data_IF_481721296880
#
_entry.id   IF_481721296880
#
_cell.length_a   1.000
_cell.length_b   1.000
_cell.length_c   1.000
_cell.angle_alpha   90.00
_cell.angle_beta   90.00
_cell.angle_gamma   90.00
#
_symmetry.space_group_name_H-M   'P 1'
#
loop_
_entity.id
_entity.type
_entity.pdbx_description
1 polymer ?
#
# COMPACT_ATOMS: atom_id res chain seq x y z
N UNK A 1 18.54 -20.20 7.18
CA UNK A 1 18.77 -19.40 5.80
C UNK A 1 17.59 -19.80 4.77
N UNK A 2 16.44 -20.56 5.00
CA UNK A 2 15.53 -20.74 3.47
C UNK A 2 14.36 -19.31 3.64
N UNK A 3 13.99 -18.64 4.78
CA UNK A 3 12.46 -18.00 5.04
C UNK A 3 13.33 -16.51 4.38
N UNK A 4 14.66 -15.93 4.33
CA UNK A 4 14.50 -14.95 3.86
C UNK A 4 14.40 -14.94 2.06
N UNK A 5 14.80 -15.91 1.28
CA UNK A 5 14.13 -16.07 0.12
C UNK A 5 12.74 -16.23 -0.60
N UNK A 6 12.25 -16.61 0.64
CA UNK A 6 10.67 -16.77 0.63
C UNK A 6 9.90 -15.04 0.45
N UNK A 7 10.77 -14.36 1.35
CA UNK A 7 10.45 -12.82 1.49
C UNK A 7 11.08 -12.36 0.17
N UNK A 8 11.89 -12.34 -0.28
CA UNK A 8 12.62 -12.30 -1.18
C UNK A 8 11.54 -12.01 -2.22
N UNK A 9 11.50 -13.48 -2.72
CA UNK A 9 10.49 -14.00 -3.83
C UNK A 9 9.19 -13.22 -3.51
N UNK A 10 8.58 -13.44 -2.42
CA UNK A 10 6.74 -12.33 -2.35
C UNK A 10 7.04 -11.07 -3.04
N UNK A 11 8.39 -10.47 -2.86
CA UNK A 11 8.48 -8.75 -2.77
C UNK A 11 8.53 -8.78 -3.84
N UNK A 12 9.44 -9.35 -4.98
CA UNK A 12 9.76 -8.96 -6.66
C UNK A 12 8.68 -9.70 -7.21
N UNK A 13 7.53 -10.32 -6.92
CA UNK A 13 6.31 -11.05 -7.43
C UNK A 13 5.76 -10.00 -7.13
N UNK A 14 4.96 -8.95 -6.21
CA UNK A 14 3.93 -8.17 -6.18
C UNK A 14 4.60 -6.85 -6.86
N UNK A 15 6.53 -6.47 -6.44
CA UNK A 15 6.90 -5.45 -7.81
C UNK A 15 6.42 -5.56 -9.55
N UNK A 16 6.06 -6.98 -9.43
CA UNK A 16 6.25 -7.36 -11.22
C UNK A 16 4.64 -7.06 -11.30
N UNK A 17 3.36 -7.29 -10.23
CA UNK A 17 2.20 -7.01 -10.02
C UNK A 17 1.83 -5.83 -10.15
N UNK A 18 2.52 -4.96 -9.25
CA UNK A 18 2.20 -3.38 -9.48
C UNK A 18 2.50 -2.68 -10.94
N UNK A 19 3.77 -3.00 -11.12
CA UNK A 19 4.07 -2.54 -12.40
C UNK A 19 2.96 -2.78 -13.50
N UNK A 20 3.11 -4.06 -13.43
CA UNK A 20 1.90 -4.52 -14.87
C UNK A 20 0.59 -4.04 -14.68
N UNK A 21 -0.15 -3.61 -13.32
CA UNK A 21 -0.93 -2.65 -13.30
C UNK A 21 -1.19 -1.35 -13.59
N UNK A 22 0.23 -0.53 -12.91
CA UNK A 22 0.79 0.57 -13.70
C UNK A 22 1.17 1.10 -15.21
N UNK A 23 1.64 0.05 -15.94
CA UNK A 23 2.30 -0.25 -17.31
C UNK A 23 0.57 -0.79 -18.11
N UNK A 24 -0.37 -1.25 -17.75
CA UNK A 24 -1.98 -1.64 -18.26
C UNK A 24 -2.66 -0.09 -18.27
N UNK A 25 -2.45 0.35 -16.83
CA UNK A 25 -3.44 1.82 -16.99
C UNK A 25 -2.22 2.69 -18.13
N UNK A 26 -1.33 2.77 -18.40
CA UNK A 26 -0.43 3.93 -18.93
C UNK A 26 -1.02 3.48 -20.49
N UNK A 27 -0.81 2.01 -20.89
CA UNK A 27 -0.87 1.23 -22.27
C UNK A 27 -2.42 1.57 -22.70
N UNK A 28 -3.72 1.68 -21.76
CA UNK A 28 -4.85 2.23 -21.51
C UNK A 28 -4.60 3.49 -22.00
N UNK A 29 -4.21 4.70 -22.34
CA UNK A 29 -3.80 5.80 -22.38
C UNK A 29 -3.24 6.36 -23.35
N UNK A 30 -3.86 5.91 -24.27
CA UNK A 30 -3.61 6.64 -26.06
C UNK A 30 -3.38 8.10 -25.80
N UNK A 31 -1.71 7.85 -26.48
CA UNK A 31 -0.75 9.44 -26.93
C UNK A 31 -1.39 9.51 -28.43
N UNK A 32 -2.88 10.02 -28.25
CA UNK A 32 -3.49 10.24 -29.47
C UNK A 32 -4.68 11.17 -29.87
N UNK A 33 -4.26 12.02 -29.25
CA UNK A 33 -5.17 13.19 -29.16
C UNK A 33 -4.29 14.60 -29.95
N UNK A 34 -3.41 13.76 -31.40
CA UNK A 34 -3.05 14.66 -32.68
C UNK A 34 -4.62 15.22 -33.32
N UNK A 35 -4.79 16.47 -32.54
CA UNK A 35 -5.85 17.61 -33.48
C UNK A 35 -5.33 17.81 -34.91
N UNK A 36 -6.18 16.72 -35.91
CA UNK A 36 -5.58 16.85 -37.11
C UNK A 36 -6.66 18.42 -37.74
N UNK A 37 -6.03 19.17 -38.04
CA UNK A 37 -6.19 20.12 -38.80
C UNK A 37 -6.35 19.61 -40.04
N UNK A 38 -7.11 19.43 -40.56
CA UNK A 38 -7.97 19.45 -41.72
C UNK A 38 -8.40 19.88 -42.37
N UNK A 39 -8.27 21.16 -42.97
CA UNK A 39 -8.63 21.74 -44.08
C UNK A 39 -9.51 21.21 -45.02
N UNK A 40 -10.65 22.13 -45.08
CA UNK A 40 -11.47 22.56 -46.34
C UNK A 40 -12.16 22.12 -47.50
N UNK A 41 -12.95 21.05 -46.92
CA UNK A 41 -13.77 20.51 -48.43
C UNK A 41 -14.80 21.04 -48.98
N UNK A 42 -14.47 22.47 -49.76
CA UNK A 42 -15.71 23.38 -49.90
C UNK A 42 -17.07 22.48 -50.97
N UNK A 43 -17.92 21.96 -50.77
CA UNK A 43 -19.08 21.56 -51.57
C UNK A 43 -20.08 21.77 -50.98
N UNK A 44 -21.26 22.13 -51.94
CA UNK A 44 -22.23 23.50 -51.98
C UNK A 44 -23.16 23.50 -50.87
N UNK A 45 -23.20 25.15 -51.34
CA UNK A 45 -24.71 25.79 -50.10
C UNK A 45 -25.35 25.02 -50.39
N UNK A 46 -26.29 23.67 -50.00
CA UNK A 46 -27.03 23.42 -49.44
C UNK A 46 -27.59 24.05 -47.94
N UNK A 47 -28.56 24.69 -47.98
CA UNK A 47 -29.55 25.67 -46.40
C UNK A 47 -29.55 24.56 -45.17
N UNK A 48 -28.28 24.39 -44.96
CA UNK A 48 -28.14 23.60 -44.04
C UNK A 48 -27.65 24.50 -42.47
N UNK A 49 -28.99 25.01 -42.22
CA UNK A 49 -29.57 25.79 -40.91
C UNK A 49 -28.80 25.01 -39.87
N UNK A 50 -27.96 25.22 -38.51
CA UNK A 50 -26.76 24.52 -38.09
C UNK A 50 -28.15 24.37 -37.07
N UNK A 51 -28.56 22.87 -36.69
CA UNK A 51 -28.93 22.11 -35.99
C UNK A 51 -28.50 22.57 -34.54
N UNK A 52 -28.77 23.13 -33.88
CA UNK A 52 -28.39 23.17 -32.47
C UNK A 52 -28.43 21.62 -31.80
N UNK A 53 -27.20 21.58 -31.01
CA UNK A 53 -27.31 20.12 -30.40
C UNK A 53 -28.70 19.90 -29.77
N UNK A 54 -28.74 18.86 -30.36
CA UNK A 54 -30.07 18.02 -29.63
C UNK A 54 -30.16 17.98 -27.81
N UNK A 55 -31.13 17.90 -27.47
CA UNK A 55 -31.41 18.31 -26.18
C UNK A 55 -31.08 17.63 -25.76
N UNK A 56 -29.77 17.52 -24.65
CA UNK A 56 -29.83 16.04 -23.61
C UNK A 56 -31.05 15.52 -22.99
N UNK A 57 -30.99 14.44 -23.38
CA UNK A 57 -31.88 13.23 -22.57
C UNK A 57 -31.84 14.01 -21.12
N UNK A 58 -33.21 14.49 -20.51
CA UNK A 58 -32.84 14.42 -19.05
C UNK A 58 -32.45 16.09 -18.71
N UNK A 59 -32.23 17.06 -19.57
CA UNK A 59 -31.80 18.80 -19.51
C UNK A 59 -30.85 18.78 -18.45
N UNK A 60 -30.78 19.89 -17.98
CA UNK A 60 -30.04 20.49 -16.85
C UNK A 60 -29.99 19.93 -15.76
N UNK A 61 -31.23 19.01 -15.54
CA UNK A 61 -31.45 18.40 -14.36
C UNK A 61 -30.82 17.23 -14.06
N UNK A 62 -30.93 15.98 -14.94
CA UNK A 62 -30.20 15.06 -14.97
C UNK A 62 -28.35 15.27 -14.59
N UNK A 63 -27.84 16.24 -15.23
CA UNK A 63 -26.52 16.97 -14.93
C UNK A 63 -26.14 17.10 -13.15
N UNK A 64 -27.29 18.08 -12.86
CA UNK A 64 -27.18 18.25 -11.64
C UNK A 64 -27.38 17.80 -10.57
N UNK A 65 -28.00 16.28 -10.61
CA UNK A 65 -28.30 14.96 -10.04
C UNK A 65 -27.07 14.53 -10.03
N UNK A 66 -26.52 13.94 -11.37
CA UNK A 66 -25.20 13.59 -11.70
C UNK A 66 -24.13 14.03 -10.61
N UNK A 67 -23.77 15.46 -10.71
CA UNK A 67 -22.64 16.50 -9.98
C UNK A 67 -22.96 16.05 -8.71
N UNK A 68 -24.31 15.95 -8.11
CA UNK A 68 -24.51 15.86 -6.94
C UNK A 68 -24.33 14.57 -6.50
N UNK A 69 -24.70 13.42 -6.94
CA UNK A 69 -24.25 12.38 -6.81
C UNK A 69 -22.76 11.73 -6.75
N UNK A 70 -21.76 12.51 -7.85
CA UNK A 70 -20.39 12.74 -7.65
C UNK A 70 -19.30 13.17 -7.06
N UNK A 71 -20.20 14.33 -6.52
CA UNK A 71 -20.32 15.00 -4.75
C UNK A 71 -19.96 14.25 -3.86
N UNK A 72 -20.91 13.75 -3.60
CA UNK A 72 -20.80 12.41 -2.31
C UNK A 72 -20.02 11.49 -2.68
N UNK A 73 -19.94 10.80 -3.69
CA UNK A 73 -18.86 9.69 -3.84
C UNK A 73 -17.56 10.22 -3.76
N UNK A 74 -17.24 11.64 -4.05
CA UNK A 74 -15.77 11.81 -3.51
C UNK A 74 -15.51 12.10 -2.43
N UNK A 75 -16.63 12.73 -1.79
CA UNK A 75 -16.78 13.24 -0.11
C UNK A 75 -16.58 11.98 0.86
N UNK A 76 -17.04 10.67 0.39
CA UNK A 76 -17.17 9.42 0.93
C UNK A 76 -15.48 9.02 1.02
N UNK A 77 -15.17 8.99 -0.53
CA UNK A 77 -14.00 8.37 -0.61
C UNK A 77 -12.36 9.54 -0.31
N UNK A 78 -13.02 10.62 0.20
CA UNK A 78 -11.95 11.50 1.01
C UNK A 78 -11.80 11.39 2.23
N UNK A 79 -12.97 10.67 3.01
CA UNK A 79 -13.01 10.76 4.30
C UNK A 79 -12.38 9.01 4.91
N UNK A 80 -12.72 7.98 3.59
CA UNK A 80 -11.73 6.88 3.84
C UNK A 80 -10.81 6.92 3.17
N UNK A 81 -9.93 8.04 2.57
CA UNK A 81 -8.36 8.24 2.71
C UNK A 81 -8.07 8.88 3.87
N UNK A 82 -8.39 9.73 4.51
CA UNK A 82 -8.26 10.44 5.80
C UNK A 82 -7.95 9.09 6.85
N UNK A 83 -9.38 8.03 7.17
CA UNK A 83 -9.01 6.69 7.97
C UNK A 83 -8.11 5.94 7.90
N UNK A 84 -7.96 5.91 6.32
CA UNK A 84 -7.06 4.40 6.14
C UNK A 84 -6.17 5.60 6.15
N UNK A 85 -5.26 6.60 6.22
CA UNK A 85 -3.78 7.45 6.47
C UNK A 85 -4.02 7.10 8.20
N UNK A 86 -4.64 7.17 8.83
CA UNK A 86 -4.43 7.24 10.30
C UNK A 86 -3.86 5.53 10.81
N UNK A 87 -4.57 4.81 9.88
CA UNK A 87 -4.46 3.27 10.23
C UNK A 87 -2.80 3.03 9.56
N UNK A 88 -2.28 3.37 8.47
CA UNK A 88 -0.96 3.22 8.20
C UNK A 88 0.15 4.69 9.86
N UNK A 89 -0.45 6.00 9.65
CA UNK A 89 0.42 6.30 10.85
C UNK A 89 0.56 5.48 12.14
N UNK A 90 -0.47 5.07 12.05
CA UNK A 90 -0.44 3.81 13.59
C UNK A 90 0.22 2.83 13.59
N UNK A 91 0.70 1.82 12.02
CA UNK A 91 0.87 0.55 12.16
C UNK A 91 2.41 1.35 12.02
N UNK A 92 2.67 1.98 11.29
CA UNK A 92 4.47 2.72 11.10
C UNK A 92 4.94 2.78 12.54
N UNK A 93 4.26 3.65 13.54
CA UNK A 93 4.38 4.11 14.82
C UNK A 93 4.34 2.95 15.63
N UNK A 94 3.83 1.57 15.58
CA UNK A 94 3.95 0.26 15.73
C UNK A 94 5.03 0.04 15.60
N UNK A 95 5.34 -0.17 14.15
CA UNK A 95 7.11 -1.01 13.29
C UNK A 95 8.16 -0.18 14.07
N UNK A 96 8.36 0.89 13.94
CA UNK A 96 8.98 2.04 14.43
C UNK A 96 9.55 1.53 16.17
N UNK A 97 8.64 1.52 17.24
CA UNK A 97 8.36 1.24 18.24
C UNK A 97 9.01 -0.64 18.71
N UNK A 98 8.24 -1.39 17.71
CA UNK A 98 9.21 -2.71 17.69
C UNK A 98 10.10 -3.01 17.38
N UNK A 99 11.07 -2.01 15.85
CA UNK A 99 12.45 -2.24 15.95
C UNK A 99 13.34 -1.37 16.94
N UNK A 100 12.58 -0.66 17.83
CA UNK A 100 13.53 -0.13 18.88
C UNK A 100 13.70 -1.52 20.26
N UNK A 101 12.51 -1.80 20.39
CA UNK A 101 12.56 -3.25 21.27
C UNK A 101 13.39 -4.03 20.62
N UNK A 102 13.29 -4.64 19.78
CA UNK A 102 14.23 -5.47 19.21
C UNK A 102 15.64 -5.37 19.11
N UNK A 103 16.19 -3.70 18.80
CA UNK A 103 17.35 -3.36 19.16
C UNK A 103 17.84 -3.38 20.57
N UNK A 104 16.97 -2.95 21.36
CA UNK A 104 17.62 -3.55 22.63
C UNK A 104 17.62 -5.00 23.81
N UNK A 105 16.57 -5.68 22.97
CA UNK A 105 16.61 -6.81 23.57
C UNK A 105 17.56 -7.91 22.61
N UNK A 106 17.49 -7.57 21.88
CA UNK A 106 19.12 -8.44 20.67
C UNK A 106 20.29 -7.81 21.79
N UNK A 107 20.23 -6.64 21.81
CA UNK A 107 21.57 -5.73 22.65
C UNK A 107 21.84 -6.89 24.09
N UNK A 108 20.55 -6.99 24.41
CA UNK A 108 20.80 -7.94 26.10
C UNK A 108 20.73 -9.47 25.90
N UNK A 109 20.62 -9.91 24.50
CA UNK A 109 20.69 -11.32 24.46
C UNK A 109 22.24 -11.16 24.23
N UNK A 110 23.01 -10.70 23.59
CA UNK A 110 24.56 -10.88 23.25
C UNK A 110 25.02 -10.65 24.29
N UNK A 111 24.61 -9.40 24.96
CA UNK A 111 26.00 -9.50 26.64
C UNK A 111 25.13 -10.84 27.34
N UNK A 112 24.08 -11.79 27.18
CA UNK A 112 24.08 -12.87 28.23
C UNK A 112 24.55 -13.84 27.46
N UNK A 113 25.02 -13.69 26.09
CA UNK A 113 25.29 -14.73 25.38
C UNK A 113 26.89 -14.84 25.75
N UNK A 114 27.70 -13.19 25.90
CA UNK A 114 29.06 -13.38 26.11
C UNK A 114 29.21 -13.53 27.26
N UNK A 115 28.31 -13.02 28.75
CA UNK A 115 27.87 -13.91 30.04
C UNK A 115 28.37 -15.08 30.44
N UNK A 116 27.50 -16.08 29.46
CA UNK A 116 27.46 -17.05 29.65
C UNK A 116 28.73 -18.03 29.10
N UNK A 117 29.28 -17.04 27.95
CA UNK A 117 29.97 -17.78 27.23
C UNK A 117 31.67 -17.49 28.64
N UNK A 118 31.76 -16.83 28.99
CA UNK A 118 32.57 -16.09 30.49
C UNK A 118 32.62 -17.06 30.98
N UNK A 119 31.06 -17.43 31.81
CA UNK A 119 31.16 -18.39 33.05
C UNK A 119 31.70 -19.57 32.57
N UNK A 120 31.40 -20.15 30.88
CA UNK A 120 31.47 -21.41 30.48
C UNK A 120 32.94 -22.05 30.85
N UNK A 121 33.97 -20.63 30.12
CA UNK A 121 35.25 -20.78 30.08
C UNK A 121 36.01 -20.81 31.40
N UNK A 122 35.49 -20.05 32.34
CA UNK A 122 36.00 -20.29 33.86
C UNK A 122 35.73 -21.96 34.57
N UNK A 123 34.23 -22.32 33.87
CA UNK A 123 33.98 -23.83 33.91
C UNK A 123 34.87 -24.40 34.15
N UNK A 124 35.44 -24.43 32.38
CA UNK A 124 36.08 -25.47 31.73
C UNK A 124 37.94 -25.12 32.51
N UNK A 125 38.19 -24.37 33.07
CA UNK A 125 39.53 -23.99 33.60
C UNK A 125 39.20 -24.55 35.65
N UNK A 126 37.73 -25.53 35.45
CA UNK A 126 37.93 -26.02 37.21
C UNK A 126 37.63 -25.22 37.87
N UNK A 127 37.06 -23.68 37.81
CA UNK A 127 36.50 -22.98 38.76
C UNK A 127 34.56 -23.04 38.65
N UNK A 128 34.23 -24.00 39.77
CA UNK A 128 32.70 -24.44 39.12
C UNK A 128 31.89 -23.30 40.64
N UNK A 129 32.90 -22.26 40.59
CA UNK A 129 31.97 -21.38 42.00
C UNK A 129 30.86 -20.62 40.85
N UNK A 130 30.72 -20.44 40.01
CA UNK A 130 29.54 -19.78 38.67
C UNK A 130 28.68 -19.96 39.42
N UNK A 131 27.30 -19.66 39.41
CA UNK A 131 25.91 -19.63 39.10
C UNK A 131 25.51 -20.12 37.48
N UNK A 132 25.60 -20.81 36.82
CA UNK A 132 25.74 -21.38 35.69
C UNK A 132 24.49 -21.37 35.66
N UNK A 133 23.50 -21.92 36.09
CA UNK A 133 22.17 -22.19 35.94
C UNK A 133 21.29 -20.85 35.97
N UNK A 134 21.46 -19.49 36.76
CA UNK A 134 21.49 -18.73 36.53
C UNK A 134 21.77 -17.73 35.18
N UNK A 135 23.15 -18.00 35.12
CA UNK A 135 23.61 -17.71 33.47
C UNK A 135 22.43 -18.40 32.17
N UNK A 136 22.42 -19.32 32.24
CA UNK A 136 21.69 -20.30 31.28
C UNK A 136 19.71 -19.84 31.34
N UNK A 137 19.41 -19.61 32.43
CA UNK A 137 18.10 -19.27 32.64
C UNK A 137 17.74 -17.36 31.96
N UNK A 138 19.01 -17.00 32.57
CA UNK A 138 18.84 -15.69 31.86
C UNK A 138 19.09 -15.47 30.62
N UNK A 139 19.98 -16.30 29.60
CA UNK A 139 20.53 -16.60 28.24
C UNK A 139 18.75 -16.90 27.84
N UNK A 140 18.06 -17.97 28.32
CA UNK A 140 16.51 -18.57 27.61
C UNK A 140 15.62 -17.48 27.61
N UNK A 141 15.60 -16.63 28.87
CA UNK A 141 14.67 -15.31 28.61
C UNK A 141 15.19 -14.68 27.77
N UNK A 142 16.32 -14.42 27.15
CA UNK A 142 16.60 -12.93 26.41
C UNK A 142 16.19 -13.59 25.16
N UNK A 143 16.16 -15.02 24.72
CA UNK A 143 16.19 -15.37 23.82
C UNK A 143 14.55 -15.86 23.40
N UNK A 144 13.54 -15.60 24.16
CA UNK A 144 12.17 -15.99 24.66
C UNK A 144 11.66 -14.38 24.30
N UNK A 145 12.38 -13.83 25.05
CA UNK A 145 11.67 -12.34 24.22
C UNK A 145 12.52 -11.52 22.90
N UNK A 146 13.04 -12.37 22.38
CA UNK A 146 14.03 -11.89 21.25
C UNK A 146 12.81 -12.79 19.94
N UNK A 147 12.25 -13.93 20.52
CA UNK A 147 11.47 -14.52 19.45
C UNK A 147 10.09 -13.52 19.08
N UNK A 148 9.62 -13.40 21.04
CA UNK A 148 7.98 -12.80 20.84
C UNK A 148 8.28 -11.32 20.25
N UNK A 149 9.47 -10.49 20.07
CA UNK A 149 9.32 -9.53 19.84
C UNK A 149 9.81 -9.81 17.87
N UNK A 150 10.40 -11.02 17.59
CA UNK A 150 10.37 -11.02 15.70
C UNK A 150 8.91 -11.37 15.69
N UNK A 151 8.01 -12.16 16.04
CA UNK A 151 7.00 -12.62 15.82
C UNK A 151 6.19 -11.69 15.93
N UNK A 152 6.08 -10.51 16.75
CA UNK A 152 4.98 -9.34 16.79
C UNK A 152 5.53 -8.25 15.37
N UNK A 153 7.33 -8.46 15.44
CA UNK A 153 7.76 -7.78 13.99
C UNK A 153 6.63 -8.34 12.64
N UNK A 154 6.83 -9.46 12.61
CA UNK A 154 6.30 -10.48 11.34
C UNK A 154 4.89 -10.00 11.07
N UNK A 155 4.02 -9.93 12.20
CA UNK A 155 2.52 -9.64 12.56
C UNK A 155 2.04 -8.13 12.25
N UNK A 156 3.22 -7.50 12.78
CA UNK A 156 2.69 -6.47 12.14
C UNK A 156 3.27 -5.76 10.85
N UNK A 157 4.51 -6.36 10.68
CA UNK A 157 4.74 -5.55 8.59
C UNK A 157 3.52 -6.55 7.71
N UNK A 158 3.10 -7.66 8.26
CA UNK A 158 2.00 -8.47 7.41
C UNK A 158 0.66 -7.42 7.39
N UNK A 159 0.65 -6.67 8.45
CA UNK A 159 -0.42 -5.97 8.98
C UNK A 159 -0.26 -4.63 7.96
N UNK A 160 1.01 -4.12 8.19
CA UNK A 160 0.79 -2.78 7.46
C UNK A 160 0.80 -2.98 5.76
N UNK A 161 1.18 -3.78 5.45
CA UNK A 161 1.45 -4.06 4.25
C UNK A 161 -0.36 -4.47 3.48
N UNK A 162 -1.11 -4.54 4.36
CA UNK A 162 -2.42 -4.81 4.05
C UNK A 162 -3.23 -3.66 4.14
N UNK A 163 -2.79 -2.58 5.12
CA UNK A 163 -3.24 -0.80 5.30
C UNK A 163 -2.82 -0.27 4.05
N UNK A 164 -1.75 -0.60 3.53
CA UNK A 164 -1.18 0.37 2.64
C UNK A 164 -1.60 -0.07 1.28
N UNK A 165 -1.80 -1.75 0.49
CA UNK A 165 -2.59 -1.84 0.10
C UNK A 165 -4.13 -1.61 -0.37
N UNK A 166 -4.67 -1.33 0.64
CA UNK A 166 -6.35 -1.12 0.91
C UNK A 166 -6.01 0.69 0.68
N UNK A 167 -5.25 1.33 0.81
CA UNK A 167 -4.82 3.14 0.78
C UNK A 167 -4.59 3.38 -0.63
N UNK A 168 -3.69 2.38 -0.81
CA UNK A 168 -2.92 2.58 -2.35
C UNK A 168 -4.45 2.02 -3.39
N UNK A 169 -5.31 1.00 -3.41
CA UNK A 169 -6.69 0.88 -4.36
C UNK A 169 -7.20 2.17 -3.58
N UNK A 170 -7.73 2.49 -2.81
CA UNK A 170 -8.42 4.20 -2.36
C UNK A 170 -7.97 5.18 -3.61
N UNK A 171 -6.43 5.64 -3.32
CA UNK A 171 -6.12 6.40 -4.19
C UNK A 171 -6.70 6.16 -5.50
N UNK A 172 -6.15 5.36 -6.31
CA UNK A 172 -6.04 4.88 -7.85
C UNK A 172 -7.33 4.57 -8.23
N UNK A 173 -8.73 4.73 -6.98
CA UNK A 173 -9.80 4.75 -7.23
C UNK A 173 -10.44 6.42 -7.37
N UNK A 174 -9.87 7.15 -6.53
CA UNK A 174 -10.11 8.30 -6.41
C UNK A 174 -9.55 8.99 -7.61
N UNK A 175 -8.25 8.69 -7.73
CA UNK A 175 -7.76 9.36 -9.42
C UNK A 175 -8.36 8.70 -10.46
N UNK A 176 -8.74 7.27 -10.71
CA UNK A 176 -10.05 7.49 -12.08
C UNK A 176 -11.47 8.20 -12.04
N UNK A 177 -11.69 8.10 -10.88
CA UNK A 177 -12.94 8.86 -10.28
C UNK A 177 -12.78 10.91 -11.29
N UNK A 178 -11.78 11.37 -11.17
CA UNK A 178 -11.28 12.17 -11.62
C UNK A 178 -10.61 12.98 -12.81
N UNK A 179 -10.17 11.53 -13.17
CA UNK A 179 -9.82 11.25 -14.45
C UNK A 179 -10.89 10.75 -15.73
N UNK A 180 -12.03 10.46 -14.88
CA UNK A 180 -12.87 10.09 -15.99
C UNK A 180 -14.11 11.17 -15.62
N UNK A 181 -14.23 12.17 -16.31
CA UNK A 181 -14.80 13.58 -16.51
C UNK A 181 -16.33 13.24 -17.60
N UNK A 182 -15.79 11.82 -18.35
CA UNK A 182 -16.80 11.29 -19.36
C UNK A 182 -16.71 9.92 -18.96
N UNK A 183 -17.78 9.61 -17.99
CA UNK A 183 -18.21 8.21 -17.63
C UNK A 183 -19.55 8.35 -18.37
N UNK A 184 -19.65 8.15 -19.82
CA UNK A 184 -20.81 8.54 -20.68
C UNK A 184 -21.66 7.49 -20.47
N UNK A 185 -22.66 7.98 -20.33
CA UNK A 185 -24.44 7.52 -19.78
C UNK A 185 -24.34 7.12 -21.27
N UNK A 186 -25.31 5.74 -20.42
CA UNK A 186 -25.77 4.77 -21.14
C UNK A 186 -26.64 4.42 -22.22
N UNK A 187 -25.91 4.60 -23.40
CA UNK A 187 -26.11 5.01 -24.91
C UNK A 187 -26.49 3.32 -25.86
N UNK A 188 -25.62 2.51 -25.07
CA UNK A 188 -25.80 0.93 -25.47
C UNK A 188 -26.51 -0.17 -24.47
N UNK A 189 -28.19 0.11 -24.03
CA UNK A 189 -28.99 -0.81 -23.72
C UNK A 189 -30.01 -0.26 -24.68
N UNK A 190 -30.00 -1.21 -25.81
CA UNK A 190 -30.50 -1.70 -26.43
C UNK A 190 -30.79 -3.12 -27.73
#
# INVERSE_FOLDING_TARGET
MMMTKVIEDLSTDLGAVIRNEVAKTNAARDPGTAVAAQALAVEPAGDASPRLPRRISGGFRGVNDELDQRSREWRSTVRLLNQQRLHVETAEAERDRLYEALNRIATEAQESGRSLKSVLDTTKDGDISGDLAAQFVRSQRALEDLETVSEALSTNLSGLRSVWEQYARTIIRAQKMRDDPKAPTGADRH
#
